data_IF_065721169637
#
_entry.id   IF_065721169637
#
_cell.length_a   1.000
_cell.length_b   1.000
_cell.length_c   1.000
_cell.angle_alpha   90.00
_cell.angle_beta   90.00
_cell.angle_gamma   90.00
#
_symmetry.space_group_name_H-M   'P 1'
#
loop_
_entity.id
_entity.type
_entity.pdbx_description
1 polymer ?
#
# COMPACT_ATOMS: atom_id res chain seq x y z
N UNK A 1 19.66 -2.16 17.23
CA UNK A 1 18.94 -3.50 17.84
C UNK A 1 18.69 -3.52 16.44
N UNK A 2 18.02 -5.00 16.05
CA UNK A 2 17.42 -5.22 15.02
C UNK A 2 16.27 -4.96 15.39
N UNK A 3 15.44 -4.31 13.55
CA UNK A 3 14.13 -3.86 13.66
C UNK A 3 13.01 -5.09 14.08
N UNK A 4 12.36 -5.05 14.98
CA UNK A 4 10.47 -6.07 14.84
C UNK A 4 10.32 -5.85 13.42
N UNK A 5 9.67 -7.01 12.62
CA UNK A 5 9.17 -7.28 11.64
C UNK A 5 7.52 -7.23 11.56
N UNK A 6 6.85 -6.19 10.70
CA UNK A 6 5.66 -6.04 10.44
C UNK A 6 5.71 -7.23 9.46
N UNK A 7 4.89 -8.03 8.85
CA UNK A 7 4.68 -8.63 7.64
C UNK A 7 3.32 -7.96 7.06
N UNK A 8 2.95 -7.98 5.84
CA UNK A 8 1.83 -7.69 4.46
C UNK A 8 2.05 -8.45 3.64
N UNK A 9 0.28 -9.34 3.25
CA UNK A 9 0.33 -9.92 2.29
C UNK A 9 -1.11 -9.85 1.54
N UNK A 10 -1.52 -10.03 0.21
CA UNK A 10 -2.01 -9.99 -0.04
C UNK A 10 -2.76 -11.90 -0.17
N UNK A 11 -4.26 -12.16 0.54
CA UNK A 11 -4.44 -13.71 0.20
C UNK A 11 -4.53 -14.88 -1.05
N UNK A 12 -4.89 -13.54 -2.44
CA UNK A 12 -4.68 -14.26 -3.98
C UNK A 12 -3.22 -14.58 -3.49
N UNK A 13 -2.19 -14.52 -3.24
CA UNK A 13 -0.51 -15.03 -3.31
C UNK A 13 -1.01 -16.66 -2.81
N UNK A 14 -1.88 -17.37 -2.38
CA UNK A 14 -2.15 -18.55 -1.87
C UNK A 14 -3.27 -19.18 -3.03
N UNK A 15 -3.55 -18.51 -3.64
CA UNK A 15 -4.41 -19.10 -4.93
C UNK A 15 -4.04 -20.66 -5.51
N UNK A 16 -4.85 -21.72 -5.20
CA UNK A 16 -4.49 -23.03 -5.53
C UNK A 16 -5.79 -23.07 -6.38
N UNK A 17 -5.77 -24.78 -6.74
CA UNK A 17 -6.61 -25.06 -7.89
C UNK A 17 -8.24 -24.96 -7.51
N UNK A 18 -8.55 -25.21 -6.29
CA UNK A 18 -9.67 -25.02 -5.63
C UNK A 18 -9.96 -23.53 -4.71
N UNK A 19 -8.95 -22.60 -5.48
CA UNK A 19 -9.78 -21.12 -4.71
C UNK A 19 -8.49 -21.06 -3.19
N UNK A 20 -8.96 -20.37 -2.50
CA UNK A 20 -7.78 -19.81 -1.53
C UNK A 20 -7.31 -21.03 -0.74
N UNK A 21 -5.92 -21.44 -0.64
CA UNK A 21 -5.40 -22.48 0.23
C UNK A 21 -5.66 -21.60 1.50
N UNK A 22 -6.47 -21.84 2.27
CA UNK A 22 -6.58 -20.76 3.53
C UNK A 22 -5.51 -22.03 4.42
N UNK A 23 -5.02 -22.94 4.50
CA UNK A 23 -4.44 -24.26 5.32
C UNK A 23 -2.68 -23.87 5.12
N UNK A 24 -2.36 -23.61 3.70
CA UNK A 24 -0.70 -23.44 3.56
C UNK A 24 -0.83 -21.87 3.96
N UNK A 25 -2.03 -20.64 4.00
CA UNK A 25 -1.97 -19.57 4.52
C UNK A 25 -1.64 -19.50 5.43
N UNK A 26 -2.18 -20.49 6.54
CA UNK A 26 -1.84 -20.01 7.66
C UNK A 26 -0.87 -20.73 8.44
N UNK A 27 -0.25 -22.01 7.54
CA UNK A 27 1.26 -22.36 7.78
C UNK A 27 2.32 -21.86 7.73
N UNK A 28 1.92 -21.17 6.38
CA UNK A 28 2.95 -19.87 5.98
C UNK A 28 3.10 -18.97 7.47
N UNK A 29 2.11 -18.34 7.68
CA UNK A 29 1.89 -17.28 8.80
C UNK A 29 2.71 -17.57 10.34
N UNK A 30 2.84 -19.46 10.66
CA UNK A 30 3.03 -19.49 11.41
C UNK A 30 4.35 -20.16 11.53
N UNK A 31 4.84 -20.19 10.31
CA UNK A 31 6.49 -20.68 9.89
C UNK A 31 7.32 -18.85 10.02
N UNK A 32 6.24 -17.94 9.80
CA UNK A 32 6.99 -16.86 10.01
C UNK A 32 6.80 -16.02 11.14
N UNK A 33 6.57 -16.85 12.53
CA UNK A 33 6.08 -16.27 13.84
C UNK A 33 4.92 -15.77 14.19
N UNK A 34 4.21 -15.17 13.09
CA UNK A 34 2.77 -14.45 13.18
C UNK A 34 1.82 -14.66 14.37
N UNK A 35 1.49 -13.56 15.57
CA UNK A 35 1.00 -14.27 16.16
C UNK A 35 -0.37 -13.93 16.41
N UNK A 36 -0.94 -12.92 14.91
CA UNK A 36 -2.71 -12.27 14.78
C UNK A 36 -1.95 -12.27 12.81
N UNK A 37 -3.46 -12.47 12.43
CA UNK A 37 -3.90 -11.92 11.18
C UNK A 37 -4.67 -10.56 11.43
N UNK A 38 -4.10 -10.04 10.86
CA UNK A 38 -5.10 -8.24 10.69
C UNK A 38 -5.32 -8.08 9.10
N UNK A 39 -7.09 -8.21 9.16
CA UNK A 39 -7.44 -7.73 7.66
C UNK A 39 -7.46 -6.40 7.76
N UNK A 40 -6.95 -5.62 6.70
CA UNK A 40 -7.14 -4.10 6.39
C UNK A 40 -7.99 -3.52 5.32
N UNK A 41 -8.57 -5.01 5.09
CA UNK A 41 -9.61 -4.52 4.22
C UNK A 41 -10.86 -3.95 4.80
N UNK A 42 -11.32 -2.83 4.00
CA UNK A 42 -12.51 -2.12 4.43
C UNK A 42 -13.81 -3.14 4.56
N UNK A 43 -14.18 -4.01 3.54
CA UNK A 43 -15.02 -4.99 4.14
C UNK A 43 -14.61 -6.34 4.19
N UNK A 44 -14.35 -6.98 5.14
CA UNK A 44 -13.96 -8.31 5.43
C UNK A 44 -14.61 -9.45 4.49
N UNK A 45 -14.98 -9.15 3.66
CA UNK A 45 -15.52 -10.05 2.52
C UNK A 45 -15.31 -10.20 0.71
N UNK A 46 -15.43 -11.41 0.41
CA UNK A 46 -15.24 -11.25 -0.71
C UNK A 46 -16.14 -12.37 -1.55
N UNK A 47 -16.78 -11.86 -2.73
CA UNK A 47 -17.95 -12.71 -3.26
C UNK A 47 -16.54 -13.77 -4.00
N UNK A 48 -15.82 -13.56 -5.01
CA UNK A 48 -15.30 -14.16 -5.70
C UNK A 48 -14.09 -15.50 -5.03
N UNK A 49 -14.01 -14.73 -3.57
CA UNK A 49 -13.18 -15.97 -2.43
C UNK A 49 -13.63 -15.62 -1.36
N UNK A 50 -14.75 -16.57 -1.22
CA UNK A 50 -16.05 -17.29 0.33
C UNK A 50 -15.11 -17.52 1.36
N UNK A 51 -14.01 -18.41 1.27
CA UNK A 51 -13.01 -18.29 1.83
C UNK A 51 -12.46 -17.42 2.78
N UNK A 52 -11.70 -16.51 2.27
CA UNK A 52 -11.64 -15.40 2.74
C UNK A 52 -12.42 -14.36 3.56
N UNK A 53 -13.48 -14.85 3.37
CA UNK A 53 -14.84 -13.85 4.44
C UNK A 53 -14.33 -14.19 5.92
N UNK A 54 -14.46 -13.17 6.93
CA UNK A 54 -14.02 -12.89 8.32
C UNK A 54 -14.30 -14.25 9.06
N UNK A 55 -15.67 -14.70 8.85
CA UNK A 55 -15.91 -16.01 9.60
C UNK A 55 -15.10 -17.14 9.58
N UNK A 56 -14.65 -17.54 8.16
CA UNK A 56 -13.77 -18.62 7.94
C UNK A 56 -12.49 -18.16 7.97
N UNK A 57 -12.10 -17.13 8.21
CA UNK A 57 -10.50 -16.42 8.58
C UNK A 57 -10.37 -16.06 10.20
N UNK A 58 -11.35 -16.77 10.69
CA UNK A 58 -11.63 -16.67 12.48
C UNK A 58 -11.72 -18.17 12.52
N UNK A 59 -12.60 -19.00 12.11
CA UNK A 59 -12.46 -20.27 12.75
C UNK A 59 -10.87 -21.12 12.23
N UNK A 60 -10.46 -20.84 11.08
CA UNK A 60 -9.42 -21.29 10.34
C UNK A 60 -8.01 -20.67 11.56
N UNK A 61 -8.05 -19.52 11.16
CA UNK A 61 -6.91 -18.68 12.59
C UNK A 61 -7.24 -19.32 13.78
N UNK A 62 -8.29 -19.75 14.07
CA UNK A 62 -8.11 -20.62 15.89
C UNK A 62 -7.56 -21.88 15.65
N UNK A 63 -7.68 -22.61 14.66
CA UNK A 63 -7.40 -24.11 14.34
C UNK A 63 -5.81 -24.21 14.45
N UNK A 64 -5.31 -22.52 13.68
CA UNK A 64 -3.45 -22.84 13.49
C UNK A 64 -2.97 -21.76 14.88
N UNK A 65 -3.44 -22.11 15.68
CA UNK A 65 -3.07 -20.77 16.90
C UNK A 65 -2.85 -19.20 16.34
N UNK A 66 -3.20 -18.58 14.92
CA UNK A 66 -3.22 -17.30 14.66
C UNK A 66 -3.94 -16.60 14.57
N UNK A 67 -4.72 -16.09 15.74
CA UNK A 67 -6.02 -15.48 15.60
C UNK A 67 -6.34 -13.96 14.15
N UNK A 68 -7.60 -13.87 14.31
CA UNK A 68 -7.95 -13.12 13.27
C UNK A 68 -8.93 -11.53 13.78
N UNK A 69 -7.86 -10.74 13.41
CA UNK A 69 -8.20 -9.61 13.94
C UNK A 69 -8.76 -8.43 12.38
N UNK A 70 -10.13 -7.62 12.53
CA UNK A 70 -10.57 -6.88 11.27
C UNK A 70 -10.10 -5.67 12.30
N UNK A 71 -8.96 -5.05 11.29
CA UNK A 71 -9.09 -3.45 11.43
C UNK A 71 -9.34 -2.61 10.12
N UNK A 72 -10.88 -2.22 9.92
CA UNK A 72 -10.92 -1.50 8.81
C UNK A 72 -10.77 -0.47 8.45
N UNK A 73 -10.29 0.41 9.68
CA UNK A 73 -9.92 1.87 9.87
C UNK A 73 -8.24 1.98 8.83
N UNK A 74 -7.67 0.59 8.71
CA UNK A 74 -6.32 1.14 7.75
C UNK A 74 -7.16 0.24 6.19
N UNK A 75 -8.27 0.31 6.24
CA UNK A 75 -8.92 0.24 4.52
C UNK A 75 -8.63 1.40 4.14
N UNK A 76 -9.03 1.15 2.85
CA UNK A 76 -8.98 2.18 1.71
C UNK A 76 -10.23 2.92 1.22
N UNK A 77 -11.33 2.81 1.97
CA UNK A 77 -12.33 3.39 1.59
C UNK A 77 -12.67 4.59 2.59
N UNK A 78 -12.58 5.53 1.65
CA UNK A 78 -12.46 7.14 2.22
C UNK A 78 -14.40 7.44 2.09
N UNK A 79 -14.39 7.70 3.27
CA UNK A 79 -16.06 8.84 3.15
C UNK A 79 -15.94 10.22 2.34
N UNK A 80 -17.20 10.38 1.92
CA UNK A 80 -16.89 11.93 0.88
C UNK A 80 -16.89 12.76 1.66
N UNK A 81 -17.06 12.92 3.28
CA UNK A 81 -17.16 13.63 4.00
C UNK A 81 -15.66 14.25 4.68
N UNK A 82 -14.71 13.02 4.72
CA UNK A 82 -13.42 12.99 5.19
C UNK A 82 -12.35 13.96 4.09
N UNK A 83 -11.54 15.14 4.63
CA UNK A 83 -10.75 15.61 3.89
C UNK A 83 -9.96 14.77 3.86
N UNK A 84 -9.66 14.32 2.41
CA UNK A 84 -8.66 12.81 2.32
C UNK A 84 -8.89 13.13 0.21
N UNK A 85 -9.61 14.18 -0.09
CA UNK A 85 -9.29 14.35 -1.31
C UNK A 85 -8.21 15.35 -2.16
N UNK A 86 -8.03 15.47 -3.53
CA UNK A 86 -7.60 16.60 -3.79
C UNK A 86 -7.65 16.15 -5.35
N UNK A 87 -8.16 17.41 -6.09
CA UNK A 87 -7.54 17.75 -7.46
C UNK A 87 -6.75 16.77 -8.09
N UNK A 88 -6.83 16.21 -9.29
CA UNK A 88 -6.05 15.19 -9.58
C UNK A 88 -5.21 16.05 -10.70
N UNK A 89 -5.50 17.49 -10.79
CA UNK A 89 -4.71 18.26 -11.68
C UNK A 89 -3.75 19.14 -10.43
N UNK A 90 -3.81 19.06 -9.89
CA UNK A 90 -3.00 19.57 -8.59
C UNK A 90 -2.21 18.44 -7.82
N UNK A 91 -2.39 17.71 -8.36
CA UNK A 91 -1.39 16.15 -8.00
C UNK A 91 -0.25 16.21 -9.23
N UNK A 92 0.32 17.02 -10.05
CA UNK A 92 0.68 17.05 -11.23
C UNK A 92 2.00 16.50 -11.22
N UNK A 93 2.40 15.41 -11.97
CA UNK A 93 4.29 14.77 -11.95
C UNK A 93 5.12 15.51 -13.23
N UNK A 94 4.47 16.45 -13.89
CA UNK A 94 5.03 17.18 -14.42
C UNK A 94 6.23 18.01 -14.40
N UNK A 95 6.27 19.28 -12.55
CA UNK A 95 6.57 19.48 -12.32
C UNK A 95 7.92 18.76 -11.70
N UNK A 96 7.60 17.96 -11.44
CA UNK A 96 8.61 16.32 -10.97
C UNK A 96 9.60 15.84 -11.84
N UNK A 97 8.96 16.23 -12.96
CA UNK A 97 9.71 14.58 -13.73
C UNK A 97 8.88 15.46 -15.31
N UNK A 98 9.80 15.50 -16.00
CA UNK A 98 10.08 16.44 -17.60
C UNK A 98 9.53 15.31 -18.46
N UNK A 99 8.51 14.38 -18.25
CA UNK A 99 8.42 12.85 -19.17
C UNK A 99 7.46 13.63 -19.93
N UNK A 100 8.26 12.96 -21.43
CA UNK A 100 7.29 13.21 -22.65
C UNK A 100 6.10 12.85 -22.36
N UNK A 101 5.27 13.84 -22.79
CA UNK A 101 3.87 13.47 -22.60
C UNK A 101 3.49 11.71 -22.88
N UNK A 102 3.96 11.43 -24.17
CA UNK A 102 3.90 10.19 -25.02
C UNK A 102 4.40 8.46 -24.12
N UNK A 103 5.11 9.43 -22.60
CA UNK A 103 4.83 8.33 -22.08
C UNK A 103 4.13 8.41 -20.54
N UNK A 104 3.26 9.17 -20.62
CA UNK A 104 2.10 9.10 -19.48
C UNK A 104 1.09 7.97 -19.62
N UNK A 105 1.17 6.84 -18.58
CA UNK A 105 -0.32 5.94 -18.57
C UNK A 105 -1.54 6.80 -18.72
N UNK A 106 -2.31 6.37 -19.66
CA UNK A 106 -3.79 7.22 -20.77
C UNK A 106 -4.73 7.56 -19.04
N UNK A 107 -4.26 6.39 -18.48
CA UNK A 107 -5.66 6.81 -17.07
C UNK A 107 -4.63 8.48 -16.18
N UNK A 108 -3.78 8.88 -16.72
CA UNK A 108 -3.68 9.97 -15.86
C UNK A 108 -3.68 11.14 -16.66
N UNK A 109 -3.62 10.98 -17.76
CA UNK A 109 -4.37 12.22 -18.40
C UNK A 109 -5.95 12.14 -19.00
N UNK A 110 -6.49 11.27 -18.35
CA UNK A 110 -7.71 11.46 -18.80
C UNK A 110 -8.65 11.50 -17.28
N UNK A 111 -8.25 11.90 -16.37
CA UNK A 111 -8.39 12.19 -14.61
C UNK A 111 -8.51 13.72 -14.87
N UNK A 112 -8.05 14.57 -15.21
CA UNK A 112 -8.69 16.13 -15.64
C UNK A 112 -8.87 16.82 -13.98
N UNK A 113 -9.54 17.50 -13.66
CA UNK A 113 -10.27 17.72 -12.55
C UNK A 113 -10.85 17.04 -11.58
N UNK A 114 -10.96 15.81 -11.40
CA UNK A 114 -11.49 14.96 -10.83
C UNK A 114 -10.64 15.40 -9.16
N UNK A 115 -11.80 15.03 -8.57
CA UNK A 115 -11.69 14.98 -7.10
C UNK A 115 -11.20 13.35 -6.48
N UNK A 116 -9.86 13.33 -6.42
CA UNK A 116 -9.61 11.63 -6.25
C UNK A 116 -8.84 11.59 -4.93
N UNK A 117 -8.89 10.44 -4.16
CA UNK A 117 -8.07 9.90 -2.89
C UNK A 117 -6.91 10.61 -2.95
N UNK A 118 -6.55 11.61 -2.15
CA UNK A 118 -4.86 11.47 -1.80
C UNK A 118 -4.48 10.82 -0.65
N UNK A 119 -3.63 10.13 -0.77
CA UNK A 119 -3.20 8.86 0.25
C UNK A 119 -2.37 9.41 0.85
N UNK A 120 -1.79 10.30 0.75
CA UNK A 120 -0.77 11.47 2.01
C UNK A 120 -1.86 12.14 2.54
N UNK A 121 -3.17 12.67 2.45
CA UNK A 121 -3.93 13.21 3.37
C UNK A 121 -4.47 11.87 4.12
N UNK A 122 -5.27 10.74 3.07
CA UNK A 122 -5.43 9.94 4.22
C UNK A 122 -4.85 9.17 4.97
N UNK A 123 -3.70 8.88 4.74
CA UNK A 123 -2.86 8.30 6.34
C UNK A 123 -2.43 9.18 7.35
N UNK A 124 -3.37 10.77 6.95
CA UNK A 124 -2.73 11.58 8.47
C UNK A 124 -4.38 12.12 8.80
N UNK A 125 -5.47 10.88 8.42
CA UNK A 125 -6.85 11.35 8.45
C UNK A 125 -6.83 10.39 10.01
N UNK A 126 -7.69 11.24 11.03
CA UNK A 126 -7.63 10.50 12.02
C UNK A 126 -8.45 8.91 12.41
N UNK A 127 -9.26 8.54 11.51
CA UNK A 127 -10.21 7.56 11.70
C UNK A 127 -8.62 6.10 11.21
N UNK A 128 -7.88 6.53 10.07
CA UNK A 128 -7.02 5.98 9.65
C UNK A 128 -5.55 5.56 10.59
N UNK A 129 -5.51 7.05 11.57
CA UNK A 129 -4.27 7.04 12.47
C UNK A 129 -4.91 5.95 14.02
N UNK A 130 -6.88 5.95 14.22
CA UNK A 130 -6.49 5.18 14.54
C UNK A 130 -6.35 3.68 15.16
N UNK A 131 -6.59 2.73 13.59
CA UNK A 131 -5.76 1.60 12.99
C UNK A 131 -4.38 1.81 13.44
N UNK A 132 -3.59 2.77 12.92
CA UNK A 132 -2.00 2.65 13.25
C UNK A 132 -1.86 2.87 14.80
N UNK A 133 -3.13 3.09 15.68
CA UNK A 133 -2.50 3.29 17.19
C UNK A 133 -2.90 1.52 17.31
N UNK A 134 -4.14 1.04 16.65
CA UNK A 134 -3.96 0.00 17.38
C UNK A 134 -3.03 -1.34 17.00
N UNK A 135 -1.86 -0.91 15.99
CA UNK A 135 -0.72 -2.04 15.43
C UNK A 135 0.34 -1.38 16.33
N UNK A 136 0.69 -0.43 16.82
CA UNK A 136 1.60 0.04 18.02
C UNK A 136 1.24 -0.31 19.37
N UNK A 137 -0.46 -0.75 20.03
CA UNK A 137 -0.88 -1.36 20.92
C UNK A 137 -0.35 -2.89 20.60
N UNK A 138 -0.44 -3.55 19.68
CA UNK A 138 0.13 -5.00 19.26
C UNK A 138 1.54 -5.17 19.76
N UNK A 139 1.94 -4.27 19.04
CA UNK A 139 3.70 -4.34 19.52
C UNK A 139 3.92 -3.77 21.08
N UNK A 140 3.51 -2.92 21.58
CA UNK A 140 3.67 -2.71 23.18
C UNK A 140 3.58 -4.24 23.61
N UNK A 141 2.53 -5.06 23.27
CA UNK A 141 2.38 -6.61 23.97
C UNK A 141 3.34 -7.45 23.54
N UNK A 142 3.72 -6.88 22.49
CA UNK A 142 5.33 -8.09 21.72
C UNK A 142 4.68 -9.18 20.68
N UNK A 143 3.26 -8.64 20.04
CA UNK A 143 3.02 -9.32 18.80
C UNK A 143 3.56 -9.11 17.68
N UNK A 144 3.76 -10.14 16.99
CA UNK A 144 4.48 -10.01 15.40
C UNK A 144 3.00 -9.86 14.79
N UNK A 145 2.82 -9.06 13.87
CA UNK A 145 1.68 -9.06 12.77
C UNK A 145 1.64 -9.12 11.79
N UNK A 146 0.56 -9.98 10.86
CA UNK A 146 1.03 -9.77 9.29
C UNK A 146 -0.62 -8.97 8.98
N UNK A 147 -0.60 -8.16 8.53
CA UNK A 147 -1.69 -7.14 7.50
C UNK A 147 -1.72 -7.63 6.15
N UNK A 148 -3.45 -8.29 5.98
CA UNK A 148 -3.82 -8.96 4.98
C UNK A 148 -4.69 -8.10 4.26
N UNK A 149 -4.04 -8.03 3.07
CA UNK A 149 -5.40 -7.73 2.09
C UNK A 149 -5.84 -8.95 0.95
N UNK A 150 -6.59 -8.17 -0.18
CA UNK A 150 -6.77 -9.17 -1.48
C UNK A 150 -5.78 -9.32 -2.53
N UNK A 151 -5.20 -8.89 -2.87
CA UNK A 151 -4.25 -8.63 -4.19
C UNK A 151 -2.82 -8.88 -3.84
N UNK A 152 -2.42 -9.71 -4.75
CA UNK A 152 -1.46 -10.73 -4.66
C UNK A 152 0.39 -9.98 -4.74
N UNK A 153 0.34 -8.63 -5.63
CA UNK A 153 1.30 -7.82 -5.47
C UNK A 153 0.81 -6.54 -5.04
N UNK A 154 1.59 -6.43 -4.14
CA UNK A 154 1.85 -5.26 -3.17
C UNK A 154 1.87 -3.75 -3.93
N UNK A 155 2.44 -3.77 -5.15
CA UNK A 155 2.65 -2.37 -5.65
C UNK A 155 1.39 -2.26 -5.89
N UNK A 156 0.71 -2.74 -6.39
CA UNK A 156 -1.24 -2.31 -6.38
C UNK A 156 -2.29 -2.31 -5.34
N UNK A 157 -1.45 -2.51 -4.23
CA UNK A 157 -2.42 -2.84 -3.04
C UNK A 157 -1.99 -1.50 -1.95
N UNK A 158 -3.37 -1.31 -1.57
CA UNK A 158 -3.21 -0.11 0.07
C UNK A 158 -2.10 -0.40 1.23
N UNK A 159 -2.67 -1.66 1.07
CA UNK A 159 -1.57 -2.20 2.10
C UNK A 159 -0.02 -1.39 2.48
N UNK A 160 0.44 -1.15 0.67
CA UNK A 160 1.60 -0.75 0.55
C UNK A 160 1.79 0.72 0.96
N UNK A 161 1.19 1.25 -0.09
CA UNK A 161 0.86 2.77 -0.18
C UNK A 161 0.00 3.52 1.07
N UNK A 162 -0.77 2.70 1.55
CA UNK A 162 -1.33 3.31 2.99
C UNK A 162 -0.46 2.85 4.41
N UNK A 163 -1.26 1.53 4.62
CA UNK A 163 -1.04 1.17 5.71
C UNK A 163 0.83 1.17 6.14
N UNK A 164 1.69 -0.17 5.29
CA UNK A 164 2.84 0.03 5.59
C UNK A 164 3.53 1.58 5.47
N UNK A 165 3.26 2.35 4.44
CA UNK A 165 4.24 3.47 4.64
C UNK A 165 4.33 4.47 5.39
N UNK A 166 2.78 4.61 5.87
CA UNK A 166 2.17 4.94 7.22
C UNK A 166 2.92 4.74 8.94
N UNK A 167 3.01 2.86 8.82
CA UNK A 167 3.61 2.57 9.70
C UNK A 167 5.25 3.11 9.67
N UNK A 168 5.81 2.47 8.75
CA UNK A 168 7.32 3.17 8.49
C UNK A 168 7.71 4.73 8.69
N UNK A 169 6.90 5.55 8.40
CA UNK A 169 7.25 6.96 8.87
C UNK A 169 7.16 7.47 10.57
N UNK A 170 6.15 6.38 10.80
CA UNK A 170 5.69 6.38 12.30
C UNK A 170 7.28 5.93 13.09
N UNK A 171 7.63 4.35 12.85
CA UNK A 171 7.91 3.60 13.50
C UNK A 171 8.96 3.02 13.01
N UNK A 172 9.29 3.18 12.01
CA UNK A 172 10.53 2.63 10.99
C UNK A 172 11.85 2.77 11.77
N UNK A 173 12.26 3.49 13.03
CA UNK A 173 13.60 3.25 13.74
C UNK A 173 13.27 1.80 14.52
N UNK A 174 12.06 1.23 14.91
CA UNK A 174 12.05 0.18 15.21
C UNK A 174 11.40 -0.77 14.70
N UNK A 175 10.49 -0.83 13.55
CA UNK A 175 9.43 -2.07 12.53
C UNK A 175 10.17 -1.68 11.35
N UNK A 176 10.22 -2.60 10.86
CA UNK A 176 10.55 -2.95 9.69
C UNK A 176 9.24 -3.51 8.62
N UNK A 177 8.82 -3.41 7.31
CA UNK A 177 7.68 -3.81 7.09
C UNK A 177 8.25 -4.80 5.64
N UNK A 178 7.98 -6.06 5.94
CA UNK A 178 7.67 -6.96 5.14
C UNK A 178 6.73 -7.68 4.57
N UNK A 179 7.05 -7.74 2.81
CA UNK A 179 5.98 -7.54 1.96
C UNK A 179 5.76 -9.55 1.23
N UNK A 180 4.99 -10.66 2.17
CA UNK A 180 5.48 -11.48 1.53
C UNK A 180 5.08 -11.58 0.52
N UNK A 181 5.50 -12.40 -0.90
CA UNK A 181 5.60 -12.74 -2.24
C UNK A 181 6.28 -13.67 -2.35
N UNK A 182 5.63 -14.09 -4.20
CA UNK A 182 5.87 -15.40 -4.70
C UNK A 182 7.50 -15.20 -5.09
N UNK A 183 8.46 -15.62 -5.31
CA UNK A 183 9.60 -15.88 -6.28
C UNK A 183 9.46 -16.42 -7.58
N UNK A 184 10.43 -16.32 -8.24
CA UNK A 184 10.53 -17.13 -9.48
C UNK A 184 10.05 -18.38 -9.50
N UNK A 185 10.63 -18.95 -8.05
CA UNK A 185 10.51 -20.34 -8.69
C UNK A 185 8.96 -21.13 -7.11
N UNK A 186 8.28 -20.24 -6.90
CA UNK A 186 6.91 -19.92 -6.25
C UNK A 186 6.81 -20.21 -4.55
N UNK A 187 8.30 -19.94 -3.98
CA UNK A 187 8.17 -19.97 -2.97
C UNK A 187 8.41 -19.04 -2.17
N UNK A 188 7.92 -18.48 -0.81
CA UNK A 188 7.35 -18.06 0.35
C UNK A 188 8.84 -16.74 0.02
N UNK A 189 8.40 -15.73 -0.13
CA UNK A 189 9.83 -15.19 0.72
C UNK A 189 9.39 -13.17 1.12
N UNK A 190 10.61 -12.43 1.26
CA UNK A 190 9.80 -11.03 1.55
C UNK A 190 10.47 -9.76 1.03
N UNK A 191 9.82 -8.76 0.84
CA UNK A 191 10.51 -7.97 0.03
C UNK A 191 10.27 -6.57 0.98
N UNK A 192 10.86 -5.54 1.53
CA UNK A 192 10.56 -4.21 1.89
C UNK A 192 10.20 -3.42 1.42
N UNK A 193 9.21 -2.33 1.76
CA UNK A 193 8.88 -0.87 1.20
C UNK A 193 10.34 -0.37 0.14
N UNK A 194 11.20 0.02 1.20
CA UNK A 194 12.59 0.38 0.34
C UNK A 194 12.80 -0.21 -1.34
N UNK A 195 12.68 -1.15 -1.37
CA UNK A 195 12.87 -2.19 -2.18
C UNK A 195 11.83 -2.21 -3.11
N UNK A 196 10.50 -1.94 -2.67
CA UNK A 196 9.09 -1.89 -3.35
C UNK A 196 9.50 -0.54 -4.38
N UNK A 197 9.68 0.30 -3.48
CA UNK A 197 10.34 1.66 -4.16
C UNK A 197 11.23 2.18 -4.91
N UNK A 198 12.57 1.20 -4.80
CA UNK A 198 13.35 1.30 -5.74
C UNK A 198 12.78 0.48 -7.43
N UNK A 199 11.72 -0.54 -6.88
CA UNK A 199 10.95 -1.44 -8.06
C UNK A 199 10.25 -0.52 -8.92
N UNK A 200 9.41 0.01 -8.29
CA UNK A 200 8.32 1.14 -8.78
C UNK A 200 9.05 1.95 -9.69
N UNK A 201 9.96 2.87 -8.75
CA UNK A 201 10.83 3.63 -9.94
C UNK A 201 11.53 2.78 -10.85
N UNK A 202 11.80 1.92 -11.36
CA UNK A 202 12.61 1.03 -11.83
C UNK A 202 11.60 0.92 -13.04
N UNK A 203 10.26 0.46 -12.48
CA UNK A 203 9.28 -0.01 -13.45
C UNK A 203 8.63 1.17 -14.61
N UNK A 204 8.46 2.27 -13.57
CA UNK A 204 7.48 3.70 -14.19
C UNK A 204 8.71 4.42 -14.81
N UNK A 205 10.16 4.32 -14.66
CA UNK A 205 11.01 4.94 -15.33
C UNK A 205 11.96 3.92 -15.58
N UNK A 206 11.89 3.37 -16.84
CA UNK A 206 12.76 2.57 -17.52
C UNK A 206 14.18 2.92 -16.87
N UNK A 207 15.08 2.16 -16.41
CA UNK A 207 16.13 2.22 -15.82
C UNK A 207 17.32 3.37 -16.32
N UNK A 208 17.02 3.68 -17.72
CA UNK A 208 17.95 4.89 -18.07
C UNK A 208 17.39 6.02 -17.97
N UNK A 209 16.20 5.96 -17.63
CA UNK A 209 15.63 7.51 -17.50
C UNK A 209 15.35 7.85 -16.02
N UNK A 210 15.14 7.24 -15.21
CA UNK A 210 15.69 7.41 -13.27
C UNK A 210 17.16 8.11 -14.01
N UNK A 211 18.06 7.09 -14.34
CA UNK A 211 19.34 7.80 -14.40
C UNK A 211 19.95 9.10 -14.89
N UNK A 212 19.29 9.16 -16.13
CA UNK A 212 18.41 10.69 -16.86
C UNK A 212 18.25 11.94 -15.81
N UNK A 213 16.73 11.51 -15.19
CA UNK A 213 16.45 11.99 -14.09
C UNK A 213 17.65 12.38 -12.98
N UNK A 214 18.31 11.75 -12.76
CA UNK A 214 19.13 12.41 -11.61
C UNK A 214 18.87 12.08 -10.24
N UNK A 215 17.55 11.50 -10.29
CA UNK A 215 16.88 11.34 -8.85
C UNK A 215 17.66 11.40 -7.44
N UNK A 216 19.01 10.86 -7.71
CA UNK A 216 20.01 10.28 -6.80
C UNK A 216 21.26 11.23 -6.39
N UNK A 217 21.25 11.62 -7.79
CA UNK A 217 22.36 12.71 -7.91
C UNK A 217 21.95 14.12 -8.17
N UNK A 218 22.54 14.97 -7.54
CA UNK A 218 22.51 16.36 -7.75
C UNK A 218 23.39 17.18 -9.07
N UNK A 219 22.97 17.99 -9.68
CA UNK A 219 24.27 19.16 -10.20
C UNK A 219 23.06 20.80 -10.58
N UNK A 220 23.13 21.17 -9.54
CA UNK A 220 21.67 22.63 -10.05
C UNK A 220 23.00 23.27 -11.04
N UNK A 221 23.63 22.94 -11.77
CA UNK A 221 24.66 23.64 -13.18
C UNK A 221 24.14 22.97 -14.56
N UNK A 222 24.04 21.63 -14.09
CA UNK A 222 23.47 20.81 -15.84
C UNK A 222 22.17 21.78 -16.21
N UNK A 223 21.08 22.36 -15.87
CA UNK A 223 20.14 22.49 -16.27
C UNK A 223 18.64 21.54 -15.66
N UNK A 224 18.73 20.37 -15.07
CA UNK A 224 17.90 20.03 -14.48
C UNK A 224 17.51 20.16 -13.08
N UNK A 225 17.83 21.73 -13.04
CA UNK A 225 17.21 22.07 -11.90
C UNK A 225 15.68 22.73 -11.32
N UNK A 226 14.99 21.57 -12.02
CA UNK A 226 13.62 21.54 -11.74
C UNK A 226 13.58 20.59 -10.30
N UNK A 227 14.50 19.51 -10.23
CA UNK A 227 14.60 18.99 -9.34
C UNK A 227 14.64 19.31 -7.89
N UNK A 228 15.47 20.29 -7.87
CA UNK A 228 15.77 20.71 -6.59
C UNK A 228 14.85 21.79 -5.96
N UNK A 229 13.74 21.95 -6.58
CA UNK A 229 11.99 22.82 -6.20
C UNK A 229 11.51 21.67 -5.44
N UNK A 230 11.95 20.54 -5.37
CA UNK A 230 10.91 19.62 -5.32
C UNK A 230 11.19 19.13 -4.13
N UNK A 231 10.23 19.00 -3.37
CA UNK A 231 9.51 19.11 -1.97
C UNK A 231 9.98 17.71 -0.55
N UNK A 232 11.12 17.74 -0.16
CA UNK A 232 11.90 16.92 -0.02
C UNK A 232 13.27 17.36 0.74
N UNK A 233 14.26 17.26 1.59
CA UNK A 233 15.51 17.95 1.25
C UNK A 233 16.61 16.73 1.08
N UNK A 234 16.21 15.20 1.30
CA UNK A 234 16.98 14.72 0.86
C UNK A 234 16.56 13.05 -0.38
N UNK A 235 17.04 11.91 -0.86
CA UNK A 235 16.54 11.76 -1.67
C UNK A 235 15.12 10.69 -1.60
N UNK A 236 15.67 10.28 -0.39
CA UNK A 236 14.27 9.23 -0.37
C UNK A 236 13.24 9.98 0.48
N UNK A 237 12.67 10.90 0.19
CA UNK A 237 11.52 12.20 0.46
C UNK A 237 11.32 12.31 -1.05
N UNK A 238 12.21 12.54 -1.85
CA UNK A 238 11.65 13.20 -3.07
C UNK A 238 11.30 11.66 -3.62
N UNK A 239 11.62 10.26 -3.41
CA UNK A 239 11.37 9.29 -4.14
C UNK A 239 9.83 9.04 -3.49
N UNK A 240 9.89 9.25 -2.37
CA UNK A 240 8.24 9.18 -1.65
C UNK A 240 7.08 9.90 -2.06
N UNK A 241 7.44 11.08 -2.22
CA UNK A 241 6.87 12.26 -2.71
C UNK A 241 6.42 11.75 -4.21
N UNK A 242 7.18 11.39 -5.06
CA UNK A 242 7.00 10.87 -6.31
C UNK A 242 6.13 9.64 -6.75
N UNK A 243 6.49 8.62 -5.45
CA UNK A 243 5.73 7.42 -5.49
C UNK A 243 4.09 7.62 -5.16
N UNK A 244 3.89 8.92 -4.01
CA UNK A 244 2.45 9.06 -3.47
C UNK A 244 1.67 9.65 -4.43
N UNK A 245 2.83 10.64 -5.52
CA UNK A 245 1.81 11.40 -6.63
C UNK A 245 0.96 10.42 -7.52
N UNK A 246 2.25 9.19 -7.62
CA UNK A 246 2.13 8.29 -8.86
C UNK A 246 1.25 7.69 -8.67
N UNK A 247 0.72 6.68 -7.03
CA UNK A 247 -0.31 5.99 -6.40
C UNK A 247 -1.66 7.03 -6.76
N UNK A 248 -2.06 8.31 -5.89
CA UNK A 248 -3.26 9.05 -6.31
C UNK A 248 -3.60 9.39 -7.37
N UNK A 249 -2.67 9.52 -8.12
CA UNK A 249 -2.75 9.55 -10.09
C UNK A 249 -3.37 7.99 -10.49
N UNK A 250 -2.91 6.52 -10.36
CA UNK A 250 -3.19 6.04 -10.35
C UNK A 250 -4.44 4.99 -9.97
N UNK A 251 -4.32 4.99 -8.52
CA UNK A 251 -4.96 4.65 -7.71
C UNK A 251 -5.99 5.15 -6.43
N UNK A 252 -5.93 6.68 -6.84
CA UNK A 252 -6.97 7.24 -5.97
C UNK A 252 -8.33 6.79 -6.58
N UNK A 253 -9.27 6.63 -6.02
CA UNK A 253 -10.70 6.83 -6.47
C UNK A 253 -11.55 7.75 -6.10
N UNK A 254 -12.52 8.40 -7.46
CA UNK A 254 -13.07 9.39 -8.00
C UNK A 254 -14.01 9.61 -6.08
N UNK A 255 -14.16 10.57 -5.86
CA UNK A 255 -15.23 11.59 -4.88
C UNK A 255 -16.53 10.87 -5.62
N UNK A 256 -16.86 10.11 -4.59
CA UNK A 256 -18.55 10.11 -5.36
C UNK A 256 -19.25 10.88 -4.46
N UNK A 257 -20.39 11.80 -4.82
CA UNK A 257 -21.00 12.57 -4.24
C UNK A 257 -22.58 12.24 -4.10
N UNK A 258 -22.42 11.22 -3.79
CA UNK A 258 -24.01 10.56 -3.79
C UNK A 258 -24.06 9.95 -1.90
N UNK A 259 -25.37 10.70 -1.74
CA UNK A 259 -25.78 10.58 -0.57
C UNK A 259 -26.47 8.86 -0.16
N UNK A 260 -26.11 7.94 -1.20
CA UNK A 260 -26.92 6.20 -1.04
C UNK A 260 -25.80 5.68 -0.79
N UNK A 261 -25.43 5.41 0.17
CA UNK A 261 -24.69 4.52 1.18
C UNK A 261 -25.14 3.49 0.74
N UNK A 262 -26.51 3.41 0.06
CA UNK A 262 -26.89 1.45 0.40
C UNK A 262 -26.18 1.15 -0.64
N UNK A 263 -25.72 1.08 -2.06
CA UNK A 263 -25.43 0.06 -2.37
C UNK A 263 -23.88 -0.12 -2.60
N UNK A 264 -23.61 -1.25 -2.03
CA UNK A 264 -22.07 -2.22 -2.56
C UNK A 264 -22.16 -2.30 -3.82
N UNK A 265 -21.88 -1.68 -4.50
CA UNK A 265 -21.08 -1.61 -5.75
C UNK A 265 -19.73 -1.89 -5.74
N UNK A 266 -19.33 -3.13 -5.93
CA UNK A 266 -18.33 -3.83 -6.14
C UNK A 266 -17.20 -3.40 -6.85
N UNK A 267 -16.28 -3.44 -5.74
CA UNK A 267 -14.93 -3.28 -6.97
C UNK A 267 -14.22 -4.66 -6.39
N UNK A 268 -14.22 -5.32 -7.93
CA UNK A 268 -13.70 -6.66 -8.15
C UNK A 268 -12.38 -6.50 -8.53
#
# INVERSE_FOLDING_TARGET
MEKRKLYTFGYTLFIGNNGIDLERMFATLKEYGIAYLVDVRSVPYSKQYPHCNATNLKVVGTKYSVPYIHIPELGAKASPQQDVFSKATDIFLDDIFPIAASKRPEKIELRGDEEIVDFNKFRNDNYFLQGVKRIENAYDKNFTLALMCSEKDPINCHRYFLASRKIEQKYGDWIEVEHLIKSENEAITTITNKELDKLLSEVIFKKEEVKKLNLLEKDLFSGEARIDNYYGKNTQDKIDDFCDRYWNLMHGWKKVNNNNYNTFEEYD
#
